data_IF_130708452254
#
_entry.id   IF_130708452254
#
_cell.length_a   1.000
_cell.length_b   1.000
_cell.length_c   1.000
_cell.angle_alpha   90.00
_cell.angle_beta   90.00
_cell.angle_gamma   90.00
#
_symmetry.space_group_name_H-M   'P 1'
#
loop_
_entity.id
_entity.type
_entity.pdbx_description
1 polymer ?
#
# COMPACT_ATOMS: atom_id res chain seq x y z
N UNK A 1 -44.04 -5.29 -7.51
CA UNK A 1 -42.26 -5.44 -8.12
C UNK A 1 -41.61 -5.31 -7.13
N UNK A 2 -40.92 -6.68 -6.94
CA UNK A 2 -39.98 -6.57 -5.45
C UNK A 2 -38.21 -6.74 -5.86
N UNK A 3 -37.53 -5.50 -5.53
CA UNK A 3 -36.39 -5.25 -6.21
C UNK A 3 -35.49 -6.71 -5.47
N UNK A 4 -34.85 -7.50 -6.00
CA UNK A 4 -33.76 -8.33 -5.09
C UNK A 4 -32.46 -7.90 -5.84
N UNK A 5 -32.30 -6.84 -4.66
CA UNK A 5 -30.36 -6.55 -4.82
C UNK A 5 -29.58 -7.67 -4.32
N UNK A 6 -29.60 -8.65 -5.19
CA UNK A 6 -28.50 -9.51 -4.53
C UNK A 6 -27.17 -9.12 -4.97
N UNK A 7 -26.75 -9.27 -3.54
CA UNK A 7 -25.24 -9.36 -3.80
C UNK A 7 -24.12 -8.22 -4.66
N UNK A 8 -23.97 -7.18 -4.00
CA UNK A 8 -23.12 -6.20 -4.64
C UNK A 8 -22.40 -6.73 -2.96
N UNK A 9 -21.15 -7.48 -3.76
CA UNK A 9 -20.16 -7.53 -2.70
C UNK A 9 -19.09 -6.15 -3.49
N UNK A 10 -19.56 -5.23 -2.74
CA UNK A 10 -18.79 -3.96 -2.85
C UNK A 10 -17.14 -3.88 -2.53
N UNK A 11 -16.55 -4.95 -3.12
CA UNK A 11 -15.42 -5.28 -3.26
C UNK A 11 -14.70 -3.10 -3.51
N UNK A 12 -14.70 -2.51 -3.06
CA UNK A 12 -13.82 -1.53 -2.90
C UNK A 12 -12.74 -1.26 -3.40
N UNK A 13 -12.01 -1.45 -4.19
CA UNK A 13 -10.36 -1.46 -4.36
C UNK A 13 -10.35 -0.63 -3.54
N UNK A 14 -9.76 -0.79 -2.34
CA UNK A 14 -9.57 0.32 -1.36
C UNK A 14 -8.11 0.47 -1.37
N UNK A 15 -8.15 1.58 -2.36
CA UNK A 15 -6.51 2.23 -2.49
C UNK A 15 -5.46 1.77 -1.47
N UNK A 16 -4.36 0.84 -1.84
CA UNK A 16 -3.28 0.51 -0.60
C UNK A 16 -2.86 2.33 0.23
N UNK A 17 -3.56 1.92 1.69
CA UNK A 17 -3.14 2.43 2.55
C UNK A 17 -1.71 2.95 2.36
N UNK A 18 -1.08 4.28 2.52
CA UNK A 18 0.21 5.24 2.71
C UNK A 18 0.69 4.50 3.93
N UNK A 19 1.84 3.89 3.64
CA UNK A 19 2.36 3.29 5.21
C UNK A 19 3.82 4.00 5.15
N UNK A 20 4.25 4.10 6.52
CA UNK A 20 5.75 4.56 6.58
C UNK A 20 6.57 4.03 6.38
N UNK A 21 7.45 4.16 5.72
CA UNK A 21 8.68 3.13 5.14
C UNK A 21 8.53 2.46 4.04
N UNK A 22 6.46 2.68 3.40
CA UNK A 22 6.48 2.45 1.89
C UNK A 22 8.07 3.04 0.79
N UNK A 23 8.39 2.28 -0.10
CA UNK A 23 9.17 2.62 -1.12
C UNK A 23 7.77 3.04 -2.55
N UNK A 24 8.11 4.25 -2.72
CA UNK A 24 7.68 4.33 -4.51
C UNK A 24 8.51 4.80 -5.63
N UNK A 25 8.06 5.18 -6.65
CA UNK A 25 8.56 5.25 -7.62
C UNK A 25 8.04 6.26 -8.46
N UNK A 26 8.64 7.84 -8.81
CA UNK A 26 7.98 8.69 -9.45
C UNK A 26 8.09 8.55 -11.17
N UNK A 27 7.31 8.86 -11.83
CA UNK A 27 6.88 9.36 -13.48
C UNK A 27 8.36 9.28 -13.97
N UNK A 28 9.90 9.65 -13.34
CA UNK A 28 10.93 10.07 -13.80
C UNK A 28 12.06 9.34 -13.02
N UNK A 29 11.56 7.80 -12.65
CA UNK A 29 12.47 6.78 -12.03
C UNK A 29 12.94 6.98 -10.63
N UNK A 30 12.69 8.04 -10.29
CA UNK A 30 13.24 8.25 -8.45
C UNK A 30 12.77 7.57 -7.77
N UNK A 31 13.24 7.15 -6.56
CA UNK A 31 12.78 6.77 -5.78
C UNK A 31 12.19 7.67 -4.37
N UNK A 32 11.55 7.18 -3.70
CA UNK A 32 10.84 8.54 -2.47
C UNK A 32 10.71 6.97 -1.62
N UNK A 33 10.40 7.28 0.10
CA UNK A 33 10.59 6.67 1.05
C UNK A 33 9.25 7.40 1.86
N UNK A 34 8.14 6.98 1.85
CA UNK A 34 6.57 7.46 2.68
C UNK A 34 7.36 7.36 4.38
N UNK A 35 7.70 9.05 5.12
CA UNK A 35 8.22 9.28 6.67
C UNK A 35 7.00 9.51 7.32
N UNK A 36 5.95 9.91 6.57
CA UNK A 36 4.75 9.96 7.59
C UNK A 36 3.13 10.05 6.61
N UNK A 37 2.29 10.04 6.72
CA UNK A 37 1.23 10.38 6.45
C UNK A 37 0.01 10.92 7.04
N UNK A 38 -0.73 11.82 7.01
CA UNK A 38 -1.79 12.23 7.53
C UNK A 38 -2.97 12.32 6.32
N UNK A 39 -4.35 12.85 7.20
CA UNK A 39 -6.09 12.35 6.15
C UNK A 39 -5.41 12.93 4.73
N UNK A 40 -4.92 14.26 4.68
CA UNK A 40 -5.18 14.75 3.05
C UNK A 40 -3.27 14.72 2.67
N UNK A 41 -2.46 14.86 3.35
CA UNK A 41 -1.05 14.67 2.99
C UNK A 41 -0.48 13.88 3.14
N UNK A 42 0.89 13.16 2.68
CA UNK A 42 1.57 12.84 2.45
C UNK A 42 3.14 12.91 2.90
N UNK A 43 4.05 12.68 3.63
CA UNK A 43 5.43 13.18 4.04
C UNK A 43 5.99 11.97 3.21
N UNK A 44 6.95 12.40 2.46
CA UNK A 44 7.98 11.55 2.09
C UNK A 44 9.74 12.34 1.62
N UNK A 45 10.57 11.42 1.80
CA UNK A 45 11.73 11.71 1.62
C UNK A 45 12.41 11.08 0.29
N UNK A 46 12.92 11.73 -0.84
CA UNK A 46 13.43 11.38 -2.01
C UNK A 46 15.19 11.21 -2.28
N UNK A 47 15.48 10.37 -2.37
CA UNK A 47 16.88 9.95 -2.51
C UNK A 47 17.83 10.85 -3.15
N UNK A 48 18.55 11.39 -2.43
CA UNK A 48 19.66 12.42 -2.52
C UNK A 48 18.95 13.96 -2.20
N UNK A 49 18.12 14.11 -1.29
CA UNK A 49 17.40 15.04 -1.26
C UNK A 49 17.92 15.42 0.84
N UNK A 50 18.08 16.26 1.07
CA UNK A 50 18.22 16.92 2.27
C UNK A 50 17.29 16.73 3.10
N UNK A 51 15.83 17.12 2.96
CA UNK A 51 14.41 17.76 3.50
C UNK A 51 13.68 17.00 2.87
N UNK A 52 12.69 16.80 3.62
CA UNK A 52 11.21 15.63 3.49
C UNK A 52 10.53 16.38 2.83
N UNK A 53 9.68 15.97 2.09
CA UNK A 53 8.37 16.89 0.85
C UNK A 53 7.18 16.47 1.65
N UNK A 54 6.79 16.95 1.83
CA UNK A 54 5.02 17.36 1.82
C UNK A 54 4.06 17.46 0.86
N UNK A 55 3.21 16.59 -0.02
CA UNK A 55 2.71 16.37 -1.17
C UNK A 55 1.17 15.93 -0.37
N UNK A 56 -0.24 16.67 -1.47
CA UNK A 56 -1.14 16.13 -1.04
C UNK A 56 -1.47 14.18 -1.59
N UNK A 57 -2.67 13.86 -0.85
CA UNK A 57 -2.55 12.24 -0.75
C UNK A 57 -3.29 12.14 -2.64
N UNK A 58 -4.02 12.72 -3.20
CA UNK A 58 -4.46 13.04 -4.70
C UNK A 58 -3.13 12.89 -5.22
N UNK A 59 -2.18 14.09 -5.50
CA UNK A 59 -1.27 14.23 -5.64
C UNK A 59 -0.74 13.28 -6.16
N UNK A 60 0.00 12.62 -4.74
CA UNK A 60 1.35 11.85 -4.98
C UNK A 60 0.53 10.02 -5.14
N UNK A 61 -1.05 9.84 -5.33
CA UNK A 61 -1.29 8.71 -5.70
C UNK A 61 -1.26 8.59 -7.37
N UNK A 62 -1.58 9.58 -8.10
CA UNK A 62 -1.43 10.14 -9.19
C UNK A 62 0.11 9.97 -10.17
N UNK A 63 1.00 10.78 -9.38
CA UNK A 63 2.40 10.64 -9.40
C UNK A 63 3.32 9.44 -9.50
N UNK A 64 3.40 8.76 -8.45
CA UNK A 64 4.21 7.63 -8.03
C UNK A 64 3.12 6.33 -7.85
N UNK A 65 4.16 5.33 -8.24
CA UNK A 65 3.79 3.85 -8.11
C UNK A 65 4.51 3.40 -7.04
N UNK A 66 3.39 2.25 -6.29
CA UNK A 66 4.58 1.37 -5.20
C UNK A 66 5.43 0.70 -5.53
N UNK A 67 6.59 0.95 -5.15
CA UNK A 67 7.64 -0.37 -5.30
C UNK A 67 7.77 -1.50 -4.43
N UNK A 68 7.63 -0.95 -3.19
CA UNK A 68 7.89 -1.81 -2.13
C UNK A 68 6.99 -1.42 -0.90
N UNK A 69 6.35 -2.47 -0.46
CA UNK A 69 5.87 -2.43 1.00
C UNK A 69 6.94 -2.07 2.25
N UNK A 70 6.55 -1.31 3.18
CA UNK A 70 6.92 -1.78 4.36
C UNK A 70 6.97 -2.99 5.36
N UNK A 71 8.23 -3.25 5.58
CA UNK A 71 7.90 -4.89 6.55
C UNK A 71 7.02 -4.88 7.39
N UNK A 72 5.71 -5.44 6.99
CA UNK A 72 4.49 -5.81 8.16
C UNK A 72 5.02 -6.90 8.50
N UNK A 73 5.08 -6.91 9.97
CA UNK A 73 5.21 -7.96 11.19
C UNK A 73 3.63 -8.92 10.55
N UNK A 74 3.69 -9.64 9.22
CA UNK A 74 3.40 -10.48 9.61
C UNK A 74 3.70 -11.47 10.29
N UNK A 75 2.89 -12.33 11.14
CA UNK A 75 3.21 -13.60 11.61
C UNK A 75 3.13 -14.49 10.40
N UNK A 76 4.33 -14.89 10.29
CA UNK A 76 4.40 -15.98 8.43
C UNK A 76 3.58 -17.15 9.50
N UNK A 77 2.46 -17.34 8.91
CA UNK A 77 1.52 -19.02 8.75
C UNK A 77 2.20 -19.47 7.94
N UNK A 78 3.11 -20.23 8.00
CA UNK A 78 4.05 -21.14 7.90
C UNK A 78 2.75 -22.48 7.14
N UNK A 79 2.33 -22.66 5.89
CA UNK A 79 1.66 -24.02 5.84
C UNK A 79 2.24 -25.02 5.79
N UNK A 80 1.56 -25.77 7.31
CA UNK A 80 1.97 -27.28 7.74
C UNK A 80 1.53 -28.08 6.85
N UNK A 81 2.69 -28.71 5.98
CA UNK A 81 2.75 -29.57 5.12
C UNK A 81 1.61 -30.80 5.48
N UNK A 82 0.74 -30.89 4.62
CA UNK A 82 -0.32 -32.25 4.96
C UNK A 82 0.22 -33.34 5.44
N UNK A 83 0.33 -34.21 6.73
CA UNK A 83 0.32 -35.51 6.30
C UNK A 83 -0.91 -36.20 6.69
N UNK A 84 -1.13 -37.01 5.35
CA UNK A 84 -1.97 -37.69 4.96
C UNK A 84 -1.23 -38.95 4.64
N UNK A 85 -1.35 -39.91 5.29
CA UNK A 85 -0.83 -41.30 5.72
C UNK A 85 -1.56 -42.45 6.92
N UNK A 86 -2.91 -42.42 6.09
CA UNK A 86 -3.17 -44.01 6.96
C UNK A 86 -2.15 -44.99 7.52
N UNK A 87 -2.58 -45.45 8.66
CA UNK A 87 -2.91 -47.13 8.89
C UNK A 87 -3.69 -46.96 9.95
#
# INVERSE_FOLDING_TARGET
MKLKYSGLTASGNTHPKFTRGDIYRDQYGGTVMIKGVEERRVTYRREGYEYDCVMPVYQFRRDFSLVQTAPHNVPTSTPGHGQTSRS
#
